data_IF_719794165737
#
_entry.id   IF_719794165737
#
_cell.length_a   1.000
_cell.length_b   1.000
_cell.length_c   1.000
_cell.angle_alpha   90.00
_cell.angle_beta   90.00
_cell.angle_gamma   90.00
#
_symmetry.space_group_name_H-M   'P 1'
#
loop_
_entity.id
_entity.type
_entity.pdbx_description
1 polymer ?
#
# COMPACT_ATOMS: atom_id res chain seq x y z
N UNK A 1 -1.86 -2.10 21.66
CA UNK A 1 -2.67 -1.19 20.54
C UNK A 1 -1.81 -1.99 19.10
N UNK A 2 -2.30 -2.68 18.44
CA UNK A 2 -2.37 -3.49 16.96
C UNK A 2 -1.79 -2.12 16.18
N UNK A 3 -0.42 -2.70 15.35
CA UNK A 3 -0.25 -1.56 14.43
C UNK A 3 -0.18 -2.05 12.73
N UNK A 4 -0.88 -1.42 12.15
CA UNK A 4 -0.88 -1.96 10.26
C UNK A 4 -0.06 -0.88 9.73
N UNK A 5 0.17 -1.20 8.13
CA UNK A 5 0.74 -0.53 7.60
C UNK A 5 0.31 -1.02 6.23
N UNK A 6 -0.50 0.57 5.36
CA UNK A 6 -1.35 0.43 4.02
C UNK A 6 -0.69 0.99 3.27
N UNK A 7 -0.81 0.38 2.24
CA UNK A 7 -0.22 1.27 0.87
C UNK A 7 -0.97 1.48 0.08
N UNK A 8 -0.84 2.55 -0.50
CA UNK A 8 -1.94 3.57 -1.82
C UNK A 8 -2.87 4.01 -0.09
N UNK A 9 -2.65 4.38 0.76
CA UNK A 9 -4.10 4.08 2.11
C UNK A 9 -4.38 6.01 1.62
N UNK A 10 -3.96 6.43 0.82
CA UNK A 10 -4.61 8.13 0.54
C UNK A 10 -6.30 7.56 -0.08
N UNK A 11 -6.55 7.08 -0.46
CA UNK A 11 -7.89 7.17 -0.83
C UNK A 11 -8.18 5.65 -1.38
N UNK A 12 -9.49 5.61 -2.05
CA UNK A 12 -10.08 3.96 -2.59
C UNK A 12 -9.95 2.94 -1.44
N UNK A 13 -10.06 1.80 -1.67
CA UNK A 13 -9.97 0.47 -0.41
C UNK A 13 -8.27 1.07 0.64
N UNK A 14 -7.78 1.43 0.38
CA UNK A 14 -6.69 1.81 1.06
C UNK A 14 -7.20 2.77 2.52
N UNK A 15 -7.98 3.60 1.96
CA UNK A 15 -8.25 4.21 2.77
C UNK A 15 -9.67 3.99 3.52
N UNK A 16 -10.46 3.09 2.67
CA UNK A 16 -11.41 2.62 3.91
C UNK A 16 -10.75 1.65 4.37
N UNK A 17 -9.54 0.41 4.51
CA UNK A 17 -9.56 -0.19 5.10
C UNK A 17 -8.31 0.70 6.41
N UNK A 18 -8.02 2.12 6.36
CA UNK A 18 -7.36 3.00 7.22
C UNK A 18 -8.19 3.25 8.08
N UNK A 19 -9.45 3.59 7.92
CA UNK A 19 -10.45 3.96 8.18
C UNK A 19 -11.07 2.92 9.32
N UNK A 20 -11.35 1.74 9.02
CA UNK A 20 -11.85 0.68 9.79
C UNK A 20 -10.62 -0.07 10.39
N UNK A 21 -9.51 0.22 9.90
CA UNK A 21 -8.59 -0.45 11.13
C UNK A 21 -8.45 0.68 12.54
N UNK A 22 -9.00 1.80 12.52
CA UNK A 22 -8.88 2.73 13.03
C UNK A 22 -9.73 2.69 14.00
N UNK A 23 -11.13 2.44 13.43
CA UNK A 23 -12.33 1.66 14.48
C UNK A 23 -11.69 0.69 15.49
N UNK A 24 -10.96 0.20 15.02
CA UNK A 24 -10.35 -1.21 15.88
C UNK A 24 -9.12 -0.97 16.92
N UNK A 25 -9.03 0.63 17.14
CA UNK A 25 -8.02 1.39 17.70
C UNK A 25 -6.46 0.86 17.30
N UNK A 26 -6.26 0.47 16.52
CA UNK A 26 -5.44 0.32 15.34
C UNK A 26 -4.28 2.09 15.74
N UNK A 27 -3.46 1.69 15.71
CA UNK A 27 -2.22 2.58 14.55
C UNK A 27 -1.93 1.98 12.99
N UNK A 28 -2.34 3.25 12.66
CA UNK A 28 -2.06 2.76 11.06
C UNK A 28 -1.01 4.19 10.39
N UNK A 29 0.01 3.46 9.94
CA UNK A 29 0.80 3.87 9.02
C UNK A 29 0.09 3.76 7.13
N UNK A 30 -0.77 5.10 7.02
CA UNK A 30 -1.03 5.83 5.73
C UNK A 30 0.32 6.29 4.44
N UNK A 31 0.47 5.00 4.01
CA UNK A 31 1.46 5.74 2.92
C UNK A 31 0.82 6.02 1.60
N UNK A 32 1.49 6.89 1.16
CA UNK A 32 0.95 7.54 -0.35
C UNK A 32 2.11 7.75 -1.20
N UNK A 33 1.92 8.08 -2.23
CA UNK A 33 3.15 8.66 -3.19
C UNK A 33 3.19 10.30 -3.50
N UNK A 34 2.09 10.99 -4.75
CA UNK A 34 2.24 11.90 -4.38
C UNK A 34 1.30 12.84 -4.02
N UNK A 35 0.26 12.40 -3.26
CA UNK A 35 -0.90 13.29 -2.93
C UNK A 35 -1.38 13.40 -1.43
N UNK A 36 -0.25 14.54 -0.91
CA UNK A 36 0.01 14.75 0.52
C UNK A 36 -1.89 15.09 0.95
N UNK A 37 -2.62 16.22 -0.12
CA UNK A 37 -3.75 16.30 0.66
C UNK A 37 -4.71 15.05 0.97
N UNK A 38 -4.57 14.23 -0.08
CA UNK A 38 -5.50 13.07 0.17
C UNK A 38 -4.94 12.15 1.59
N UNK A 39 -4.08 11.99 1.61
CA UNK A 39 -3.34 11.55 3.04
C UNK A 39 -3.97 11.99 4.25
N UNK A 40 -3.67 13.31 4.24
CA UNK A 40 -3.82 14.48 5.20
C UNK A 40 -4.98 14.31 5.53
N UNK A 41 -6.44 14.36 4.52
CA UNK A 41 -7.76 14.03 4.91
C UNK A 41 -7.94 12.80 5.61
N UNK A 42 -6.97 11.16 5.05
CA UNK A 42 -7.11 10.09 5.37
C UNK A 42 -6.91 10.23 6.92
N UNK A 43 -5.58 10.46 7.35
CA UNK A 43 -5.33 10.56 9.00
C UNK A 43 -6.01 11.19 9.28
N UNK A 44 -6.84 12.38 9.28
CA UNK A 44 -7.85 13.13 10.13
C UNK A 44 -9.29 12.12 10.64
N UNK A 45 -9.58 11.02 9.35
CA UNK A 45 -10.90 10.37 8.84
C UNK A 45 -10.61 9.23 9.99
N UNK A 46 -8.62 8.34 10.32
CA UNK A 46 -8.27 7.90 10.99
C UNK A 46 -8.51 8.21 12.48
N UNK A 47 -8.16 9.30 12.80
CA UNK A 47 -8.06 10.00 14.16
C UNK A 47 -9.73 9.91 14.73
N UNK A 48 -10.35 10.64 13.75
CA UNK A 48 -11.66 10.86 13.95
C UNK A 48 -13.12 9.55 14.40
N UNK A 49 -12.17 8.20 13.87
CA UNK A 49 -12.78 7.01 13.92
C UNK A 49 -11.89 6.54 15.19
N UNK A 50 -11.44 7.32 15.53
CA UNK A 50 -10.81 6.84 17.01
C UNK A 50 -9.74 5.63 17.17
N UNK A 51 -8.73 5.93 16.27
CA UNK A 51 -7.79 5.25 16.18
C UNK A 51 -6.50 6.65 16.07
N UNK A 52 -5.05 6.20 15.55
CA UNK A 52 -3.78 7.12 15.59
C UNK A 52 -3.01 6.65 14.51
N UNK A 53 -2.21 6.96 14.24
CA UNK A 53 -1.50 7.27 12.98
C UNK A 53 -0.45 8.08 12.35
N UNK A 54 0.23 7.75 11.20
CA UNK A 54 1.07 9.12 10.48
C UNK A 54 1.11 8.44 9.26
N UNK A 55 0.80 9.60 8.36
CA UNK A 55 1.45 9.58 6.87
C UNK A 55 2.74 9.18 6.45
N UNK A 56 2.87 9.03 5.44
CA UNK A 56 4.11 8.37 4.91
C UNK A 56 4.61 8.18 3.39
N UNK A 57 5.11 9.17 3.08
CA UNK A 57 5.31 9.85 1.62
C UNK A 57 6.93 8.59 1.27
N UNK A 58 6.70 7.95 0.44
CA UNK A 58 7.01 6.47 -0.69
C UNK A 58 6.30 5.66 -1.96
N UNK A 59 7.28 5.93 -3.16
CA UNK A 59 6.90 5.50 -3.93
C UNK A 59 6.92 4.10 -3.75
N UNK A 60 6.12 2.95 -4.10
CA UNK A 60 6.45 1.62 -3.88
C UNK A 60 7.47 1.35 -4.75
N UNK A 61 7.22 1.86 -6.11
CA UNK A 61 8.46 1.14 -7.60
C UNK A 61 9.89 1.54 -6.53
N UNK A 62 10.11 2.23 -5.88
CA UNK A 62 11.68 2.61 -4.94
C UNK A 62 11.89 1.61 -4.14
N UNK A 63 12.78 0.28 -4.04
CA UNK A 63 12.93 -0.67 -3.26
C UNK A 63 14.05 0.51 -1.76
N UNK A 64 14.47 1.34 -2.26
CA UNK A 64 15.29 2.10 -1.29
C UNK A 64 14.11 2.69 -0.35
N UNK A 65 13.42 3.86 -0.96
CA UNK A 65 12.24 4.43 -0.30
C UNK A 65 11.18 3.49 0.53
N UNK A 66 10.69 2.40 0.13
CA UNK A 66 10.10 1.05 0.53
C UNK A 66 10.76 1.23 2.51
N UNK A 67 12.25 0.76 1.97
CA UNK A 67 13.24 0.42 3.49
C UNK A 67 12.76 1.26 4.07
N UNK A 68 13.10 2.33 3.63
CA UNK A 68 13.21 3.99 4.48
C UNK A 68 11.87 4.37 5.11
N UNK A 69 10.47 4.00 4.40
CA UNK A 69 9.23 3.87 4.68
C UNK A 69 9.32 2.81 6.12
N UNK A 70 9.32 1.97 5.86
CA UNK A 70 9.41 0.49 7.00
C UNK A 70 10.33 0.99 7.78
N UNK A 71 11.38 1.74 7.79
CA UNK A 71 12.29 2.49 8.84
C UNK A 71 11.79 3.34 10.01
N UNK A 72 11.24 4.47 9.07
CA UNK A 72 10.31 5.25 10.01
C UNK A 72 8.86 4.95 10.88
N UNK A 73 8.36 3.71 10.03
CA UNK A 73 6.85 3.41 10.60
C UNK A 73 7.38 2.58 11.63
N UNK A 74 8.19 1.76 12.23
CA UNK A 74 9.10 0.47 13.01
C UNK A 74 9.79 1.83 14.48
N UNK A 75 10.47 2.91 13.39
CA UNK A 75 10.66 3.61 14.86
C UNK A 75 9.68 4.37 15.50
N UNK A 76 8.42 4.85 15.34
CA UNK A 76 7.24 5.13 15.61
C UNK A 76 6.25 4.30 16.42
N UNK A 77 6.50 3.16 15.40
CA UNK A 77 5.00 2.08 16.52
C UNK A 77 5.57 0.97 17.06
N UNK A 78 7.07 0.89 17.11
CA UNK A 78 7.99 -0.25 17.55
C UNK A 78 7.81 -1.40 16.76
N UNK A 79 6.23 -1.97 16.66
CA UNK A 79 6.03 -3.33 15.70
C UNK A 79 5.14 -2.88 14.32
N UNK A 80 5.19 -4.32 13.97
CA UNK A 80 3.99 -4.37 12.84
C UNK A 80 3.43 -5.36 12.84
N UNK A 81 2.04 -5.30 13.57
CA UNK A 81 1.19 -6.70 13.58
C UNK A 81 0.28 -7.16 12.01
N UNK A 82 0.62 -6.39 11.08
CA UNK A 82 -0.42 -6.18 10.13
C UNK A 82 0.03 -5.23 8.47
N UNK A 83 0.35 -5.59 7.71
CA UNK A 83 0.79 -5.13 6.31
C UNK A 83 -0.47 -5.32 5.12
N UNK A 84 -1.03 -4.07 4.99
CA UNK A 84 -1.98 -4.33 3.57
C UNK A 84 -1.35 -3.67 2.17
N UNK A 85 -0.67 -4.63 1.56
CA UNK A 85 0.20 -4.67 0.44
C UNK A 85 -0.94 -4.17 -0.86
N UNK A 86 -1.14 -3.24 -0.71
CA UNK A 86 -2.83 -2.80 -1.27
C UNK A 86 -2.29 -1.68 -2.74
N UNK A 87 -1.02 -0.85 -2.64
CA UNK A 87 -0.70 0.16 -3.40
C UNK A 87 -0.45 -0.27 -4.73
N UNK A 88 -1.64 0.15 -5.89
CA UNK A 88 -1.23 -0.27 -7.32
C UNK A 88 -1.80 0.82 -8.20
N UNK A 89 -2.00 0.61 -9.77
CA UNK A 89 -2.49 1.81 -10.23
C UNK A 89 -2.95 0.94 -11.61
N UNK A 90 -3.89 1.56 -12.32
CA UNK A 90 -4.55 0.81 -13.58
C UNK A 90 -3.55 1.57 -14.55
N UNK A 91 -3.37 0.61 -15.64
CA UNK A 91 -2.61 1.50 -17.15
C UNK A 91 -3.56 2.03 -17.53
N UNK A 92 -3.73 2.84 -18.87
CA UNK A 92 -4.56 3.18 -19.80
C UNK A 92 -5.21 2.58 -20.38
N UNK A 93 -6.31 2.70 -20.70
CA UNK A 93 -7.42 2.52 -21.77
C UNK A 93 -6.76 1.68 -22.79
N UNK A 94 -6.33 1.04 -23.18
CA UNK A 94 -5.33 0.94 -24.90
C UNK A 94 -5.51 -0.89 -25.37
N UNK A 95 -5.50 -0.82 -26.10
CA UNK A 95 -5.81 -2.34 -26.91
C UNK A 95 -4.10 -2.59 -26.94
N UNK A 96 -3.94 -3.86 -26.63
CA UNK A 96 -2.73 -4.58 -26.14
C UNK A 96 -1.42 -4.47 -27.07
N UNK A 97 -2.13 -4.07 -28.34
CA UNK A 97 -1.15 -3.49 -29.45
C UNK A 97 -0.41 -2.13 -29.78
N UNK A 98 -1.30 -1.17 -29.05
CA UNK A 98 -1.32 0.20 -28.86
C UNK A 98 -1.12 0.21 -27.61
N UNK A 99 -0.26 -0.12 -26.95
CA UNK A 99 0.26 0.07 -25.48
C UNK A 99 1.84 0.67 -25.47
N UNK A 100 2.16 1.68 -25.04
CA UNK A 100 3.75 2.01 -24.80
C UNK A 100 4.41 0.95 -23.87
N UNK A 101 5.44 0.32 -24.36
CA UNK A 101 5.86 -0.11 -23.63
C UNK A 101 6.58 0.29 -21.90
N UNK A 102 6.80 1.92 -22.46
CA UNK A 102 7.25 3.10 -21.07
C UNK A 102 6.13 2.68 -19.95
N UNK A 103 4.60 2.72 -20.56
CA UNK A 103 3.32 2.73 -19.61
C UNK A 103 3.00 1.31 -18.94
N UNK A 104 3.43 -0.15 -19.75
CA UNK A 104 3.43 -1.11 -19.24
C UNK A 104 4.89 -1.40 -18.44
N UNK A 105 5.99 -0.87 -18.66
CA UNK A 105 6.90 -1.03 -17.64
C UNK A 105 6.99 -0.36 -16.20
N UNK A 106 6.04 1.03 -15.77
CA UNK A 106 5.47 1.83 -15.15
C UNK A 106 4.62 0.96 -13.98
N UNK A 107 3.23 -0.11 -14.68
CA UNK A 107 2.64 -0.90 -14.29
C UNK A 107 3.32 -1.98 -13.41
N UNK A 108 4.89 -2.77 -14.31
CA UNK A 108 5.14 -3.51 -13.64
C UNK A 108 6.23 -3.61 -12.42
N UNK A 109 6.64 -1.76 -12.64
CA UNK A 109 7.29 -1.71 -11.19
C UNK A 109 6.32 -1.24 -9.97
N UNK A 110 5.50 -0.74 -10.55
CA UNK A 110 4.47 -0.38 -9.41
C UNK A 110 3.44 -1.54 -8.47
N UNK A 111 3.23 -2.19 -9.69
CA UNK A 111 1.69 -3.38 -9.29
C UNK A 111 2.63 -4.85 -9.13
N UNK A 112 4.06 -5.04 -9.84
CA UNK A 112 4.67 -6.31 -9.40
C UNK A 112 5.54 -5.57 -8.86
N UNK A 113 6.94 -5.38 -9.14
CA UNK A 113 8.53 -4.72 -8.20
C UNK A 113 7.84 -4.86 -7.03
N UNK A 114 7.08 -3.03 -7.08
CA UNK A 114 6.55 -2.50 -5.46
C UNK A 114 6.03 -3.62 -4.67
N UNK A 115 4.79 -4.03 -5.04
CA UNK A 115 4.27 -4.99 -4.15
C UNK A 115 5.44 -6.19 -3.27
N UNK A 116 6.45 -6.76 -4.64
CA UNK A 116 7.28 -7.45 -3.93
C UNK A 116 8.18 -6.73 -3.02
N UNK A 117 8.63 -5.65 -3.06
CA UNK A 117 9.72 -4.86 -2.09
C UNK A 117 8.60 -4.80 -1.08
N UNK A 118 7.74 -4.30 -0.78
CA UNK A 118 6.15 -4.16 -0.14
C UNK A 118 6.45 -5.22 0.86
N UNK A 119 6.22 -6.46 0.03
CA UNK A 119 6.13 -7.52 1.23
C UNK A 119 7.79 -8.07 1.40
N UNK A 120 8.89 -8.27 0.67
CA UNK A 120 10.06 -7.89 1.21
C UNK A 120 10.33 -8.13 2.91
N UNK A 121 10.42 -6.23 2.90
CA UNK A 121 10.05 -5.11 4.37
C UNK A 121 9.64 -6.04 5.16
N UNK A 122 8.38 -5.78 4.82
CA UNK A 122 6.95 -6.68 5.42
C UNK A 122 7.80 -7.96 6.92
N UNK A 123 7.98 -9.15 5.49
CA UNK A 123 8.98 -10.03 5.74
C UNK A 123 9.72 -10.42 6.49
N UNK A 124 10.90 -9.15 6.17
CA UNK A 124 11.78 -9.35 7.14
C UNK A 124 11.88 -8.25 8.71
N UNK A 125 10.58 -7.60 8.70
CA UNK A 125 10.06 -6.79 10.34
C UNK A 125 9.93 -8.36 11.07
N UNK A 126 8.44 -8.92 10.32
CA UNK A 126 7.83 -9.95 11.14
C UNK A 126 8.62 -11.26 11.19
N UNK A 127 9.86 -11.52 10.84
CA UNK A 127 11.11 -12.51 11.02
C UNK A 127 11.64 -12.25 12.41
N UNK A 128 12.14 -11.06 12.61
CA UNK A 128 13.01 -10.46 13.51
C UNK A 128 11.62 -10.23 14.46
N UNK A 129 10.47 -10.11 14.54
CA UNK A 129 9.77 -10.06 15.46
C UNK A 129 8.79 -11.39 16.02
N UNK A 130 8.95 -12.67 15.20
CA UNK A 130 8.06 -13.54 15.08
C UNK A 130 6.68 -13.59 14.98
N UNK A 131 6.15 -12.90 14.81
CA UNK A 131 4.34 -13.09 14.42
C UNK A 131 4.74 -11.94 12.81
N UNK A 132 3.30 -11.68 12.47
CA UNK A 132 2.84 -10.79 11.41
C UNK A 132 2.07 -11.61 10.66
N UNK A 133 1.00 -10.34 10.15
CA UNK A 133 0.23 -10.87 8.70
C UNK A 133 0.64 -9.95 7.30
N UNK A 134 0.65 -10.24 6.29
CA UNK A 134 0.67 -9.97 4.99
C UNK A 134 -0.42 -9.96 4.55
N UNK A 135 -1.41 -9.16 3.88
CA UNK A 135 -2.59 -8.97 2.86
C UNK A 135 -1.93 -8.66 1.88
N UNK A 136 -1.82 -9.58 0.61
CA UNK A 136 -1.82 -8.29 -0.67
C UNK A 136 -3.51 -8.60 -1.67
N UNK A 137 -3.52 -7.09 -1.98
CA UNK A 137 -4.23 -7.13 -2.95
C UNK A 137 -4.20 -7.79 -3.83
N UNK A 138 -5.38 -8.24 -4.35
CA UNK A 138 -5.56 -9.05 -5.76
C UNK A 138 -7.02 -8.91 -6.50
N UNK A 139 -7.19 -8.83 -7.84
CA UNK A 139 -8.01 -8.50 -8.49
C UNK A 139 -9.18 -9.82 -9.07
N UNK A 140 -10.07 -9.51 -9.42
CA UNK A 140 -10.98 -10.89 -9.93
C UNK A 140 -10.37 -11.05 -11.79
N UNK A 141 -10.04 -10.19 -12.18
CA UNK A 141 -8.70 -9.60 -13.74
C UNK A 141 -8.24 -10.97 -13.14
N UNK A 142 -7.77 -11.60 -12.16
CA UNK A 142 -6.76 -12.53 -11.93
C UNK A 142 -6.83 -13.80 -12.13
N UNK A 143 -8.69 -14.29 -12.08
CA UNK A 143 -9.17 -15.68 -12.76
C UNK A 143 -10.00 -15.26 -13.99
N UNK A 144 -10.63 -13.95 -14.21
CA UNK A 144 -11.79 -13.71 -15.50
C UNK A 144 -10.71 -13.40 -16.90
N UNK A 145 -9.83 -13.25 -16.73
CA UNK A 145 -8.77 -12.02 -17.48
C UNK A 145 -9.35 -10.58 -17.43
N UNK A 146 -8.31 -9.39 -18.24
CA UNK A 146 -9.30 -8.39 -17.91
C UNK A 146 -10.15 -8.28 -19.70
N UNK A 147 -11.15 -6.68 -19.52
CA UNK A 147 -12.30 -6.72 -20.25
C UNK A 147 -11.55 -6.43 -22.09
N UNK A 148 -10.65 -6.38 -21.82
CA UNK A 148 -9.72 -6.37 -23.50
C UNK A 148 -8.96 -4.68 -23.29
N UNK A 149 -9.41 -4.20 -22.46
CA UNK A 149 -8.67 -2.40 -22.70
C UNK A 149 -8.04 -2.21 -21.21
N UNK A 150 -7.64 -3.29 -20.78
CA UNK A 150 -6.99 -3.01 -19.61
C UNK A 150 -5.82 -4.36 -18.96
N UNK A 151 -4.97 -3.20 -18.53
CA UNK A 151 -3.49 -4.42 -18.75
C UNK A 151 -2.78 -4.48 -17.11
N UNK A 152 -3.91 -4.66 -16.05
CA UNK A 152 -3.71 -4.54 -14.80
C UNK A 152 -4.23 -5.97 -13.99
#
# INVERSE_FOLDING_TARGET
MKNILITGASQGIGKATAVEAAKNKMFVGINYNKNLEAAQSCIDEVKSAGGDGMILQCDVADSNAVKVMFKKFIEKAKTIDGVFNNAGITGPISQIQDLDPAELKILIDTNVSGAFYVAQESARAMINQNYGAIVNMSSIAADIGGGGEFIH
#
